data_IF_673789504220
#
_entry.id   IF_673789504220
#
_cell.length_a   1.000
_cell.length_b   1.000
_cell.length_c   1.000
_cell.angle_alpha   90.00
_cell.angle_beta   90.00
_cell.angle_gamma   90.00
#
_symmetry.space_group_name_H-M   'P 1'
#
loop_
_entity.id
_entity.type
_entity.pdbx_description
1 polymer ?
#
# COMPACT_ATOMS: atom_id res chain seq x y z
N UNK A 1 34.73 -12.40 -3.90
CA UNK A 1 35.08 -12.27 -1.93
C UNK A 1 35.45 -10.65 -2.19
N UNK A 2 36.47 -10.51 -3.03
CA UNK A 2 36.90 -8.90 -3.07
C UNK A 2 35.19 -7.58 -3.25
N UNK A 3 35.04 -8.49 -4.48
CA UNK A 3 33.32 -7.45 -4.80
C UNK A 3 32.56 -7.34 -4.02
N UNK A 4 31.94 -8.45 -3.03
CA UNK A 4 31.17 -8.86 -2.11
C UNK A 4 31.81 -7.83 -0.96
N UNK A 5 32.87 -7.78 -0.68
CA UNK A 5 33.26 -6.79 0.43
C UNK A 5 33.40 -5.44 0.23
N UNK A 6 33.12 -4.64 -1.18
CA UNK A 6 33.00 -3.81 -1.39
C UNK A 6 31.69 -3.10 -1.64
N UNK A 7 30.86 -3.90 -1.94
CA UNK A 7 29.59 -4.10 -2.44
C UNK A 7 28.84 -4.04 -0.27
N UNK A 8 29.11 -4.92 0.04
CA UNK A 8 28.67 -5.28 1.53
C UNK A 8 29.13 -3.42 2.38
N UNK A 9 31.02 -2.88 2.23
CA UNK A 9 31.23 -1.45 2.62
C UNK A 9 30.10 -0.46 1.61
N UNK A 10 29.58 -0.62 0.71
CA UNK A 10 28.79 0.43 -0.12
C UNK A 10 27.62 0.56 0.50
N UNK A 11 27.03 -0.57 0.96
CA UNK A 11 25.86 -0.82 1.62
C UNK A 11 25.96 -0.28 3.13
N UNK A 12 27.01 -0.27 4.16
CA UNK A 12 27.21 -0.38 5.05
C UNK A 12 27.18 1.85 5.08
N UNK A 13 27.43 1.92 3.89
CA UNK A 13 28.00 3.53 3.90
C UNK A 13 26.99 4.40 3.51
N UNK A 14 25.73 3.43 2.77
CA UNK A 14 24.39 3.69 2.59
C UNK A 14 23.30 3.57 3.77
N UNK A 15 23.97 2.96 4.66
CA UNK A 15 23.35 2.31 6.20
C UNK A 15 22.09 1.44 6.14
N UNK A 16 22.41 0.95 5.05
CA UNK A 16 21.58 -0.43 4.65
C UNK A 16 21.93 -2.12 4.96
N UNK A 17 22.86 -1.92 5.70
CA UNK A 17 24.00 -3.39 6.33
C UNK A 17 23.89 -3.14 7.61
N UNK A 18 23.72 -3.58 8.44
CA UNK A 18 24.35 -3.70 10.12
C UNK A 18 25.61 -4.70 9.86
N UNK A 19 26.70 -4.17 10.91
CA UNK A 19 27.93 -5.21 10.89
C UNK A 19 27.55 -6.79 11.46
N UNK A 20 26.34 -7.09 11.45
CA UNK A 20 26.10 -8.58 11.46
C UNK A 20 26.18 -9.80 10.43
N UNK A 21 26.95 -11.02 11.26
CA UNK A 21 27.19 -12.19 10.56
C UNK A 21 26.13 -12.20 8.89
N UNK A 22 26.19 -12.31 7.80
CA UNK A 22 25.59 -12.58 6.63
C UNK A 22 25.22 -14.14 6.52
N UNK A 23 24.03 -14.32 5.76
CA UNK A 23 24.29 -15.70 5.65
C UNK A 23 24.22 -15.71 4.36
N UNK A 24 24.63 -16.84 3.52
CA UNK A 24 25.08 -17.32 1.62
C UNK A 24 23.76 -16.73 1.27
N UNK A 25 22.70 -16.73 1.65
CA UNK A 25 21.04 -16.24 0.70
C UNK A 25 21.11 -14.79 0.86
N UNK A 26 22.05 -13.90 1.61
CA UNK A 26 21.78 -12.52 1.56
C UNK A 26 23.14 -11.78 0.44
N UNK A 27 23.24 -13.00 -0.16
CA UNK A 27 24.71 -12.63 -1.45
C UNK A 27 23.74 -11.68 -2.44
N UNK A 28 22.98 -12.70 -3.14
CA UNK A 28 22.17 -12.18 -4.31
C UNK A 28 21.38 -10.91 -3.64
N UNK A 29 20.84 -10.69 -2.62
CA UNK A 29 20.21 -9.46 -1.94
C UNK A 29 21.22 -8.56 -1.99
N UNK A 30 22.25 -8.65 -1.67
CA UNK A 30 22.54 -7.95 -1.35
C UNK A 30 23.38 -7.20 -2.83
N UNK A 31 24.07 -7.94 -4.12
CA UNK A 31 23.81 -7.61 -5.21
C UNK A 31 22.88 -7.15 -5.76
N UNK A 32 21.90 -7.33 -5.37
CA UNK A 32 20.67 -6.42 -6.39
C UNK A 32 20.36 -4.96 -5.83
N UNK A 33 20.78 -5.04 -4.25
CA UNK A 33 20.52 -3.68 -3.49
C UNK A 33 21.93 -3.18 -4.01
N UNK A 34 23.06 -2.95 -4.67
CA UNK A 34 23.94 -2.61 -5.19
C UNK A 34 23.68 -2.26 -6.38
N UNK A 35 23.33 -3.13 -7.20
CA UNK A 35 23.01 -2.92 -8.86
C UNK A 35 21.72 -1.59 -8.53
N UNK A 36 20.62 -1.53 -7.84
CA UNK A 36 19.67 -0.43 -7.76
C UNK A 36 20.61 0.72 -7.02
N UNK A 37 21.37 0.58 -6.30
CA UNK A 37 21.80 1.86 -5.90
C UNK A 37 22.73 2.46 -6.98
N UNK A 38 23.44 1.71 -7.70
CA UNK A 38 24.49 2.03 -8.51
C UNK A 38 23.92 2.75 -9.97
N UNK A 39 22.80 2.13 -10.30
CA UNK A 39 21.23 2.90 -11.26
C UNK A 39 21.10 3.94 -10.79
N UNK A 40 20.73 4.13 -9.79
CA UNK A 40 20.20 5.37 -8.72
C UNK A 40 22.00 6.83 -8.67
N UNK A 41 22.43 6.30 -8.70
CA UNK A 41 22.96 7.35 -8.73
C UNK A 41 23.79 7.53 -10.11
N UNK A 42 23.78 6.76 -10.75
CA UNK A 42 24.55 7.14 -12.56
C UNK A 42 22.88 8.05 -13.05
N UNK A 43 21.77 7.65 -12.48
CA UNK A 43 20.15 8.72 -13.44
C UNK A 43 20.43 9.77 -12.61
N UNK A 44 21.07 9.88 -11.66
CA UNK A 44 20.99 11.04 -10.77
C UNK A 44 21.89 12.22 -10.89
N UNK A 45 23.03 11.73 -11.33
CA UNK A 45 23.85 12.57 -11.79
C UNK A 45 23.89 12.95 -13.22
N UNK A 46 23.41 12.40 -14.29
CA UNK A 46 22.57 12.53 -15.34
C UNK A 46 21.36 13.73 -15.51
N UNK A 47 20.37 13.05 -14.65
CA UNK A 47 19.09 14.03 -14.39
C UNK A 47 19.91 15.67 -13.64
N UNK A 48 20.94 15.40 -12.74
CA UNK A 48 21.61 16.97 -12.65
C UNK A 48 22.28 17.66 -13.76
N UNK A 49 23.00 17.15 -14.52
CA UNK A 49 22.90 17.86 -15.73
C UNK A 49 22.14 18.40 -16.77
N UNK A 50 20.44 17.29 -16.59
CA UNK A 50 19.75 17.70 -17.55
C UNK A 50 18.49 18.90 -16.90
N UNK A 51 19.02 19.44 -15.92
CA UNK A 51 18.20 19.91 -15.10
C UNK A 51 18.11 21.55 -15.36
N UNK A 52 18.92 22.06 -16.12
CA UNK A 52 19.24 23.56 -16.97
C UNK A 52 17.60 23.12 -18.04
N UNK A 53 17.57 24.93 -18.62
CA UNK A 53 16.55 25.18 -19.76
C UNK A 53 17.38 24.51 -20.62
N UNK A 54 16.31 22.87 -20.93
CA UNK A 54 17.22 22.68 -22.06
C UNK A 54 15.84 22.47 -23.54
N UNK A 55 16.55 22.96 -24.65
CA UNK A 55 15.53 22.61 -25.41
C UNK A 55 14.84 21.66 -25.39
N UNK A 56 13.27 21.67 -26.51
CA UNK A 56 12.85 20.32 -26.54
C UNK A 56 13.06 19.32 -27.14
N UNK A 57 14.15 19.05 -27.36
CA UNK A 57 14.55 17.77 -28.09
C UNK A 57 15.63 16.57 -27.00
N UNK A 58 15.80 17.49 -25.98
CA UNK A 58 16.34 16.99 -24.94
C UNK A 58 15.03 16.21 -23.77
N UNK A 59 13.74 16.47 -24.33
CA UNK A 59 12.42 15.80 -23.07
C UNK A 59 12.70 14.40 -23.73
N UNK A 60 12.84 13.52 -24.12
CA UNK A 60 12.66 12.01 -24.39
C UNK A 60 13.72 11.66 -23.35
N UNK A 61 14.82 12.21 -23.75
CA UNK A 61 16.34 12.22 -22.85
C UNK A 61 15.75 12.26 -21.09
N UNK A 62 15.32 13.32 -20.77
CA UNK A 62 15.02 13.51 -19.40
C UNK A 62 13.73 13.03 -19.15
N UNK A 63 13.21 12.49 -19.67
CA UNK A 63 12.00 11.09 -19.52
C UNK A 63 12.54 9.87 -19.46
N UNK A 64 13.52 9.18 -20.19
CA UNK A 64 14.13 7.94 -20.01
C UNK A 64 15.08 8.08 -18.73
N UNK A 65 16.20 9.05 -18.35
CA UNK A 65 16.46 9.35 -17.20
C UNK A 65 15.96 9.24 -16.15
N UNK A 66 14.67 9.87 -15.82
CA UNK A 66 13.47 9.71 -15.02
C UNK A 66 13.09 8.56 -14.87
N UNK A 67 12.69 7.61 -15.50
CA UNK A 67 12.27 6.32 -15.73
C UNK A 67 13.39 5.60 -15.67
N UNK A 68 14.63 5.57 -15.43
CA UNK A 68 15.75 4.60 -14.95
C UNK A 68 15.19 5.13 -13.64
N UNK A 69 15.82 6.37 -13.25
CA UNK A 69 15.70 6.67 -11.76
C UNK A 69 14.45 5.91 -10.84
N UNK A 70 13.48 6.28 -11.50
CA UNK A 70 11.97 5.56 -11.27
C UNK A 70 12.26 3.97 -10.43
N UNK A 71 12.76 3.51 -11.87
CA UNK A 71 12.91 1.83 -11.65
C UNK A 71 14.05 1.36 -10.12
N UNK A 72 15.29 2.18 -10.41
CA UNK A 72 16.37 2.35 -9.57
C UNK A 72 15.49 2.03 -8.01
N UNK A 73 14.75 3.40 -7.75
CA UNK A 73 14.08 3.37 -6.39
C UNK A 73 12.90 2.33 -6.40
N UNK A 74 12.10 2.19 -7.52
CA UNK A 74 11.33 1.27 -7.03
C UNK A 74 11.85 -0.47 -6.64
N UNK A 75 13.11 -0.77 -6.89
CA UNK A 75 13.53 -1.81 -7.34
C UNK A 75 14.66 -2.04 -5.73
N UNK A 76 15.22 -0.76 -5.39
CA UNK A 76 15.43 -0.40 -3.94
C UNK A 76 14.76 -0.92 -2.60
N UNK A 77 13.48 0.34 -3.22
CA UNK A 77 12.37 0.12 -1.98
C UNK A 77 11.58 -1.32 -1.76
N UNK A 78 11.56 -2.26 -3.24
CA UNK A 78 10.96 -3.26 -3.19
C UNK A 78 11.71 -4.35 -2.73
N UNK A 79 13.33 -4.57 -2.89
CA UNK A 79 14.06 -5.13 -1.69
C UNK A 79 14.26 -5.19 -0.54
N UNK A 80 14.26 -3.93 -0.09
CA UNK A 80 14.00 -3.59 1.05
C UNK A 80 12.80 -3.98 2.02
N UNK A 81 11.76 -2.98 0.54
CA UNK A 81 10.33 -3.92 1.34
C UNK A 81 10.44 -5.70 1.79
N UNK A 82 10.66 -6.66 0.49
CA UNK A 82 10.55 -8.07 1.60
C UNK A 82 11.62 -8.55 2.45
N UNK A 83 12.38 -7.73 2.81
CA UNK A 83 13.32 -8.17 4.04
C UNK A 83 12.68 -7.91 5.22
N UNK A 84 12.22 -6.75 5.13
CA UNK A 84 11.06 -6.39 6.20
C UNK A 84 10.21 -7.01 6.61
N UNK A 85 8.86 -7.29 5.41
CA UNK A 85 8.17 -7.92 5.82
C UNK A 85 8.34 -9.49 5.81
N UNK A 86 9.36 -9.90 5.36
CA UNK A 86 9.58 -11.44 6.11
C UNK A 86 9.82 -11.35 7.73
N UNK A 87 9.80 -10.24 8.25
CA UNK A 87 10.83 -10.30 9.54
C UNK A 87 11.88 -10.51 9.63
N UNK A 88 12.72 -10.79 8.95
CA UNK A 88 14.47 -10.61 9.01
C UNK A 88 14.90 -9.45 9.69
N UNK A 89 14.15 -8.41 9.63
CA UNK A 89 14.61 -6.83 10.24
C UNK A 89 13.42 -6.23 10.85
N UNK A 90 14.21 -5.77 11.88
CA UNK A 90 13.16 -4.40 12.18
C UNK A 90 14.05 -3.45 12.56
N UNK A 91 14.85 -3.03 11.54
CA UNK A 91 16.04 -2.05 11.82
C UNK A 91 14.89 -0.98 11.36
N UNK A 92 14.63 0.13 12.32
CA UNK A 92 13.83 1.58 11.79
C UNK A 92 14.72 2.34 10.75
N UNK A 93 16.09 2.33 10.84
CA UNK A 93 17.06 2.80 9.42
C UNK A 93 16.04 2.16 7.83
N UNK A 94 16.55 0.92 8.20
CA UNK A 94 16.21 0.05 6.80
C UNK A 94 14.57 -0.05 5.85
N UNK A 95 13.69 0.35 7.54
CA UNK A 95 11.95 0.84 7.11
C UNK A 95 12.11 2.29 6.23
N UNK A 96 13.29 3.12 7.12
CA UNK A 96 13.19 4.75 6.55
C UNK A 96 13.34 4.38 5.12
N UNK A 97 14.60 4.06 5.20
CA UNK A 97 15.20 4.11 3.21
C UNK A 97 13.83 3.62 2.55
N UNK A 98 13.69 2.10 2.93
CA UNK A 98 12.37 1.69 1.99
C UNK A 98 11.15 2.86 1.58
N UNK A 99 11.15 3.22 2.62
CA UNK A 99 9.82 4.23 3.04
C UNK A 99 9.88 5.34 1.88
N UNK A 100 11.05 5.64 1.82
CA UNK A 100 11.75 6.87 0.79
C UNK A 100 11.87 6.55 -0.60
N UNK A 101 12.67 5.40 -0.72
CA UNK A 101 12.84 4.91 -2.02
C UNK A 101 11.24 4.58 -2.70
N UNK A 102 10.40 3.96 -1.86
CA UNK A 102 9.23 3.80 -2.67
C UNK A 102 8.28 5.08 -2.91
N UNK A 103 8.50 6.35 -2.21
CA UNK A 103 7.72 7.20 -1.87
C UNK A 103 8.70 7.97 -3.44
N UNK A 104 9.77 8.39 -3.40
CA UNK A 104 10.45 8.81 -4.41
C UNK A 104 10.59 7.89 -5.89
N UNK A 105 10.02 6.74 -5.58
CA UNK A 105 9.91 6.28 -7.10
C UNK A 105 8.37 6.27 -7.60
N UNK A 106 7.11 6.53 -6.26
CA UNK A 106 5.90 6.87 -6.39
C UNK A 106 5.87 8.09 -7.55
N UNK A 107 6.79 9.18 -7.02
CA UNK A 107 6.66 10.89 -7.25
C UNK A 107 7.21 10.44 -9.22
N UNK A 108 8.08 10.09 -9.19
CA UNK A 108 8.75 9.65 -10.39
C UNK A 108 8.08 9.08 -11.54
N UNK A 109 7.20 7.96 -11.17
CA UNK A 109 5.80 7.49 -12.14
C UNK A 109 4.82 8.27 -11.75
N UNK A 110 4.38 9.11 -11.27
CA UNK A 110 3.29 10.16 -11.56
C UNK A 110 3.59 11.15 -12.83
N UNK A 111 4.86 11.82 -12.44
CA UNK A 111 5.84 12.25 -13.21
C UNK A 111 5.86 12.11 -14.34
N UNK A 112 6.14 10.63 -14.87
CA UNK A 112 5.83 10.01 -16.34
C UNK A 112 4.19 9.55 -16.45
N UNK A 113 3.54 10.20 -15.60
CA UNK A 113 2.22 9.49 -15.98
C UNK A 113 1.27 8.18 -15.97
N UNK A 114 2.93 6.72 -15.55
CA UNK A 114 2.88 5.63 -15.44
C UNK A 114 1.90 5.17 -14.10
N UNK A 115 0.70 5.35 -14.41
CA UNK A 115 -0.33 5.06 -13.23
C UNK A 115 -0.12 3.50 -12.78
N UNK A 116 0.10 2.66 -13.24
CA UNK A 116 -0.02 0.80 -13.14
C UNK A 116 1.54 0.75 -11.89
N UNK A 117 2.67 1.11 -12.52
CA UNK A 117 3.71 1.34 -11.31
C UNK A 117 3.58 2.57 -10.72
N UNK A 118 2.94 3.46 -10.45
CA UNK A 118 2.32 4.39 -8.97
C UNK A 118 1.70 3.34 -8.43
N UNK A 119 0.17 3.00 -8.74
CA UNK A 119 -0.47 2.45 -7.88
C UNK A 119 0.08 1.14 -7.09
N UNK A 120 1.15 0.55 -7.85
CA UNK A 120 2.10 -0.74 -6.89
C UNK A 120 2.79 -0.30 -6.25
N UNK A 121 3.69 1.25 -6.09
CA UNK A 121 4.09 1.68 -4.99
C UNK A 121 3.35 2.09 -3.87
N UNK A 122 2.09 2.71 -4.00
CA UNK A 122 1.47 2.53 -3.07
C UNK A 122 0.91 1.41 -2.45
N UNK A 123 0.93 0.50 -3.07
CA UNK A 123 0.73 -1.22 -2.11
C UNK A 123 1.52 -1.35 -1.49
N UNK A 124 2.81 -1.42 -2.04
CA UNK A 124 4.09 -1.71 -1.71
C UNK A 124 4.29 -0.63 -0.22
N UNK A 125 4.23 0.56 -0.33
CA UNK A 125 3.84 1.46 0.96
C UNK A 125 3.06 1.35 2.21
N UNK A 126 1.47 0.88 1.75
CA UNK A 126 0.71 -0.04 2.53
C UNK A 126 1.07 -1.05 3.57
N UNK A 127 1.39 -2.17 2.48
CA UNK A 127 1.97 -3.86 2.86
C UNK A 127 3.35 -2.89 3.95
N UNK A 128 4.09 -2.61 4.01
CA UNK A 128 5.23 -2.26 4.02
C UNK A 128 4.86 -1.83 5.69
N UNK A 129 4.10 -0.24 6.06
CA UNK A 129 3.79 0.15 7.03
C UNK A 129 2.66 -1.02 7.84
N UNK A 130 2.20 -2.19 6.74
CA UNK A 130 0.76 -2.83 8.12
C UNK A 130 2.05 -4.26 8.28
N UNK A 131 3.19 -4.16 7.74
CA UNK A 131 3.63 -5.37 8.49
C UNK A 131 4.54 -5.03 9.96
N UNK A 132 5.10 -3.45 9.78
CA UNK A 132 5.78 -3.01 11.18
C UNK A 132 4.74 -2.53 11.76
N UNK A 133 3.67 -2.16 11.48
CA UNK A 133 2.29 -2.41 12.87
C UNK A 133 2.23 -3.48 13.08
N UNK A 134 1.88 -4.78 12.49
CA UNK A 134 2.06 -6.03 13.24
C UNK A 134 3.00 -6.62 14.17
N UNK A 135 4.14 -5.98 13.37
CA UNK A 135 5.21 -6.41 14.72
C UNK A 135 5.49 -5.36 15.70
N UNK A 136 4.95 -4.12 15.74
CA UNK A 136 4.83 -3.74 16.98
C UNK A 136 3.94 -3.34 17.57
N UNK A 137 3.07 -4.37 17.22
CA UNK A 137 1.77 -4.60 18.07
C UNK A 137 2.09 -5.36 19.72
N UNK A 138 3.25 -5.21 20.76
CA UNK A 138 3.63 -4.86 21.78
C UNK A 138 3.07 -3.98 22.84
N UNK A 139 2.52 -4.02 23.87
CA UNK A 139 1.37 -2.82 24.90
C UNK A 139 2.59 -1.80 25.60
N UNK A 140 3.61 -1.99 25.13
CA UNK A 140 4.44 -0.43 25.26
C UNK A 140 4.64 0.33 23.63
N UNK A 141 4.18 -0.17 22.35
CA UNK A 141 4.51 0.63 21.24
C UNK A 141 2.84 0.66 20.76
N UNK A 142 1.78 0.76 21.75
CA UNK A 142 0.52 0.07 20.77
C UNK A 142 0.42 1.85 19.90
N UNK A 143 0.76 3.32 20.51
CA UNK A 143 0.72 4.27 19.86
C UNK A 143 1.33 4.64 18.38
N UNK A 144 2.54 3.74 18.31
CA UNK A 144 3.49 3.93 17.03
C UNK A 144 3.05 2.98 16.39
N UNK A 145 2.10 1.34 16.34
CA UNK A 145 1.72 0.59 15.81
C UNK A 145 0.66 1.41 15.19
N UNK A 146 -0.18 2.40 16.11
CA UNK A 146 -1.64 2.30 15.42
C UNK A 146 -1.13 3.67 14.49
N UNK A 147 -0.04 4.62 14.59
CA UNK A 147 -0.27 5.26 13.62
C UNK A 147 0.43 4.96 12.02
N UNK A 148 1.35 3.19 12.15
CA UNK A 148 1.85 2.94 11.22
C UNK A 148 0.52 1.96 10.66
N UNK A 149 0.08 1.39 11.25
CA UNK A 149 -1.63 1.38 10.93
C UNK A 149 -2.31 2.25 10.22
N UNK A 150 -2.74 3.51 10.67
CA UNK A 150 -3.77 4.34 10.08
C UNK A 150 -2.69 5.11 8.73
N UNK A 151 -1.38 4.77 8.54
CA UNK A 151 -0.65 5.66 7.27
C UNK A 151 -0.69 4.51 6.56
N UNK A 152 -0.95 2.73 6.60
CA UNK A 152 -0.77 1.70 5.74
C UNK A 152 -2.23 1.66 5.11
N UNK A 153 -3.22 1.92 5.69
CA UNK A 153 -4.45 1.84 5.54
C UNK A 153 -4.80 3.16 4.45
N UNK A 154 -4.14 4.25 4.58
CA UNK A 154 -3.82 5.53 3.49
C UNK A 154 -3.83 5.28 2.94
N UNK A 155 -2.62 4.37 2.18
CA UNK A 155 -1.67 4.16 1.14
C UNK A 155 -3.10 3.15 0.31
N UNK A 156 -3.56 2.03 0.86
CA UNK A 156 -4.37 1.36 0.41
C UNK A 156 -5.11 1.62 -0.41
N UNK A 157 -5.98 3.14 0.91
CA UNK A 157 -7.45 3.77 -0.11
C UNK A 157 -6.93 4.51 -0.94
N UNK A 158 -5.67 4.57 -1.24
CA UNK A 158 -5.16 5.71 -2.20
C UNK A 158 -4.68 4.87 -3.67
N UNK A 159 -4.16 3.26 -2.85
CA UNK A 159 -4.02 2.18 -4.17
C UNK A 159 -5.63 1.67 -4.95
N UNK A 160 -6.83 1.84 -3.80
CA UNK A 160 -8.04 1.18 -4.44
C UNK A 160 -9.01 2.29 -4.76
N UNK A 161 -8.21 3.33 -5.16
CA UNK A 161 -8.68 4.69 -5.28
C UNK A 161 -9.81 4.61 -6.49
N UNK A 162 -11.28 4.38 -6.32
CA UNK A 162 -12.61 4.71 -7.74
C UNK A 162 -11.99 4.55 -9.21
N UNK A 163 -11.22 6.05 -8.93
CA UNK A 163 -10.59 7.23 -10.22
C UNK A 163 -9.02 5.70 -10.75
N UNK A 164 -8.75 4.93 -10.06
CA UNK A 164 -7.28 3.90 -10.38
C UNK A 164 -8.18 3.09 -11.02
N UNK A 165 -9.01 2.48 -10.11
CA UNK A 165 -9.76 1.30 -10.78
C UNK A 165 -10.81 1.58 -11.89
N UNK A 166 -11.16 2.71 -12.07
CA UNK A 166 -12.43 2.98 -13.33
C UNK A 166 -11.59 2.86 -14.29
N UNK A 167 -10.21 3.15 -14.09
CA UNK A 167 -9.55 3.24 -15.43
C UNK A 167 -8.39 2.17 -15.51
N UNK A 168 -8.68 1.17 -14.87
CA UNK A 168 -7.59 0.51 -14.18
C UNK A 168 -6.71 -1.39 -15.18
N UNK A 169 -5.65 -1.01 -16.05
CA UNK A 169 -5.42 -1.95 -17.11
C UNK A 169 -5.42 -2.80 -16.09
N UNK A 170 -5.24 -4.61 -17.21
CA UNK A 170 -5.14 -5.85 -15.98
C UNK A 170 -4.19 -5.94 -15.35
N UNK A 171 -3.02 -5.51 -15.26
CA UNK A 171 -2.06 -5.12 -14.06
C UNK A 171 -2.87 -4.31 -13.01
N UNK A 172 -3.22 -3.62 -13.12
CA UNK A 172 -3.93 -2.46 -11.80
C UNK A 172 -4.89 -3.40 -11.38
N UNK A 173 -5.77 -3.94 -11.98
CA UNK A 173 -6.74 -5.17 -11.43
C UNK A 173 -6.25 -6.29 -10.60
N UNK A 174 -4.84 -6.38 -11.27
CA UNK A 174 -4.16 -7.45 -10.42
C UNK A 174 -3.75 -6.90 -8.71
N UNK A 175 -3.13 -5.38 -9.14
CA UNK A 175 -2.52 -4.83 -7.97
C UNK A 175 -3.55 -4.48 -7.17
N UNK A 176 -4.70 -4.41 -7.24
CA UNK A 176 -5.89 -3.85 -6.50
C UNK A 176 -6.08 -5.44 -5.79
N UNK A 177 -6.58 -6.33 -6.67
CA UNK A 177 -6.83 -7.70 -5.72
C UNK A 177 -5.64 -8.20 -4.94
N UNK A 178 -4.66 -7.91 -5.35
CA UNK A 178 -3.38 -8.41 -3.92
C UNK A 178 -3.47 -7.74 -2.95
N UNK A 179 -3.86 -5.88 -2.88
CA UNK A 179 -3.73 -5.10 -2.27
C UNK A 179 -5.44 -5.40 -1.23
N UNK A 180 -6.45 -6.45 -1.92
CA UNK A 180 -7.52 -6.34 -1.02
C UNK A 180 -7.31 -7.78 -0.27
N UNK A 181 -6.60 -8.14 -1.14
CA UNK A 181 -6.16 -9.93 -0.34
C UNK A 181 -5.36 -9.68 1.00
N UNK A 182 -4.45 -8.90 0.84
CA UNK A 182 -3.28 -8.20 2.16
C UNK A 182 -3.78 -7.86 2.93
N UNK A 183 -5.12 -6.41 2.55
CA UNK A 183 -6.58 -6.46 3.93
C UNK A 183 -7.15 -7.85 4.70
N UNK A 184 -7.54 -7.88 3.71
CA UNK A 184 -8.46 -9.31 4.48
C UNK A 184 -7.60 -9.98 4.89
N UNK A 185 -6.87 -10.59 4.43
CA UNK A 185 -5.72 -11.52 5.25
C UNK A 185 -5.30 -10.84 6.98
N UNK A 186 -4.92 -9.38 6.91
CA UNK A 186 -4.88 -8.37 7.96
C UNK A 186 -6.24 -8.78 8.75
N UNK A 187 -7.40 -8.37 8.69
CA UNK A 187 -8.40 -8.35 9.36
C UNK A 187 -9.05 -9.80 10.05
N UNK A 188 -8.10 -10.77 9.43
CA UNK A 188 -8.63 -12.21 9.47
C UNK A 188 -7.63 -12.28 10.79
N UNK A 189 -6.42 -11.71 10.63
CA UNK A 189 -5.37 -12.23 11.74
C UNK A 189 -5.22 -11.33 12.92
N UNK A 190 -5.76 -10.23 12.56
CA UNK A 190 -5.94 -8.97 13.17
C UNK A 190 -6.37 -9.04 14.63
N UNK A 191 -6.25 -8.94 16.18
CA UNK A 191 -6.30 -9.07 17.37
C UNK A 191 -6.98 -7.93 17.92
N UNK A 192 -6.78 -7.12 17.41
CA UNK A 192 -7.48 -5.16 17.84
C UNK A 192 -8.57 -5.11 17.48
N UNK A 193 -9.39 -4.44 18.60
CA UNK A 193 -11.19 -4.12 18.39
C UNK A 193 -12.00 -5.23 18.10
N UNK A 194 -13.21 -5.25 17.66
CA UNK A 194 -14.36 -5.98 17.81
C UNK A 194 -13.89 -7.29 16.57
N UNK A 195 -13.84 -8.27 17.33
CA UNK A 195 -13.51 -9.35 16.17
C UNK A 195 -14.71 -9.46 14.94
N UNK A 196 -15.72 -8.84 15.13
CA UNK A 196 -16.85 -8.92 13.87
C UNK A 196 -16.46 -8.36 13.28
N UNK A 197 -16.07 -6.88 13.41
CA UNK A 197 -16.54 -5.82 12.54
C UNK A 197 -15.04 -5.92 11.18
N UNK A 198 -13.42 -6.71 12.46
CA UNK A 198 -12.81 -7.23 11.57
C UNK A 198 -12.89 -8.22 10.43
N UNK A 199 -13.56 -9.27 11.05
CA UNK A 199 -14.64 -10.45 9.89
C UNK A 199 -15.03 -9.60 9.07
N UNK A 200 -16.07 -9.21 9.14
CA UNK A 200 -16.80 -8.40 8.32
C UNK A 200 -15.93 -7.65 7.22
N UNK A 201 -14.68 -6.53 7.43
CA UNK A 201 -13.80 -6.05 6.70
C UNK A 201 -13.08 -6.77 5.74
N UNK A 202 -13.00 -8.14 6.34
CA UNK A 202 -11.78 -8.95 5.62
C UNK A 202 -12.94 -9.33 4.80
N UNK A 203 -13.84 -9.84 5.07
CA UNK A 203 -14.84 -10.73 3.73
C UNK A 203 -15.35 -9.69 2.83
N UNK A 204 -15.70 -8.24 3.21
CA UNK A 204 -15.58 -7.02 2.25
C UNK A 204 -14.63 -6.86 1.24
N UNK A 205 -13.45 -7.34 1.45
CA UNK A 205 -12.31 -7.16 1.16
C UNK A 205 -12.33 -7.75 -0.09
N UNK A 206 -12.28 -9.62 0.96
CA UNK A 206 -11.83 -10.36 -0.52
C UNK A 206 -13.04 -10.53 -1.65
N UNK A 207 -14.75 -10.53 -1.37
CA UNK A 207 -15.87 -10.15 -2.12
C UNK A 207 -15.07 -8.98 -3.62
N UNK A 208 -14.91 -7.89 -2.70
CA UNK A 208 -14.71 -6.71 -3.74
C UNK A 208 -13.52 -7.55 -5.05
N UNK A 209 -12.61 -8.02 -4.37
CA UNK A 209 -11.84 -8.26 -5.45
C UNK A 209 -12.37 -9.15 -6.22
N UNK A 210 -12.84 -10.14 -5.74
CA UNK A 210 -13.71 -11.20 -7.00
C UNK A 210 -15.01 -10.81 -7.90
N UNK A 211 -15.48 -9.54 -7.03
CA UNK A 211 -16.66 -9.52 -8.19
C UNK A 211 -15.72 -8.06 -9.34
N UNK A 212 -14.80 -7.78 -8.74
CA UNK A 212 -14.08 -7.26 -10.29
C UNK A 212 -13.57 -8.22 -11.16
N UNK A 213 -13.65 -9.57 -11.18
CA UNK A 213 -13.80 -10.62 -12.34
C UNK A 213 -14.89 -11.03 -12.53
N UNK A 214 -15.94 -11.13 -11.58
CA UNK A 214 -16.89 -11.37 -12.27
C UNK A 214 -18.20 -11.03 -13.16
N UNK A 215 -18.29 -9.28 -12.35
CA UNK A 215 -19.06 -8.35 -13.51
C UNK A 215 -18.04 -7.48 -14.37
N UNK A 216 -18.08 -7.19 -15.57
CA UNK A 216 -18.24 -5.85 -16.22
C UNK A 216 -17.65 -4.68 -15.32
N UNK A 217 -17.45 -4.13 -14.80
CA UNK A 217 -16.86 -3.53 -13.51
C UNK A 217 -18.45 -2.41 -13.81
N UNK A 218 -19.18 -2.41 -12.16
CA UNK A 218 -19.96 -1.04 -11.85
C UNK A 218 -19.19 -0.10 -10.68
N UNK A 219 -18.67 0.66 -10.77
CA UNK A 219 -17.52 0.81 -9.93
C UNK A 219 -17.68 1.93 -8.71
N UNK A 220 -19.02 1.63 -8.19
CA UNK A 220 -19.70 2.85 -7.82
C UNK A 220 -20.17 2.56 -6.56
N UNK A 221 -20.23 1.14 -5.93
CA UNK A 221 -21.37 0.42 -4.62
C UNK A 221 -20.02 0.20 -3.81
N UNK A 222 -19.55 0.96 -3.21
CA UNK A 222 -19.49 0.80 -1.54
C UNK A 222 -17.34 1.76 -1.24
N UNK A 223 -17.52 2.53 -0.72
CA UNK A 223 -16.87 3.67 -0.36
C UNK A 223 -16.31 3.24 1.36
N UNK A 224 -15.12 2.40 1.44
CA UNK A 224 -14.73 1.90 2.48
C UNK A 224 -14.61 3.14 3.71
N UNK A 225 -15.54 3.32 4.33
CA UNK A 225 -15.37 4.38 5.45
C UNK A 225 -14.64 3.26 6.55
N UNK A 226 -13.68 3.22 6.69
CA UNK A 226 -12.86 2.90 7.94
C UNK A 226 -13.23 3.44 9.13
N UNK A 227 -13.79 3.42 10.05
CA UNK A 227 -14.08 4.54 11.09
C UNK A 227 -13.19 3.76 12.16
N UNK A 228 -11.95 4.57 11.79
CA UNK A 228 -10.81 4.61 12.92
C UNK A 228 -11.40 5.07 14.29
N UNK A 229 -11.82 4.20 15.15
CA UNK A 229 -12.45 4.22 16.19
C UNK A 229 -11.37 4.89 17.45
N UNK A 230 -11.08 6.02 17.27
CA UNK A 230 -10.62 7.08 18.59
C UNK A 230 -11.46 6.76 19.39
N UNK A 231 -11.01 6.40 20.48
CA UNK A 231 -11.57 5.88 22.05
C UNK A 231 -11.85 7.14 22.69
N UNK A 232 -12.62 8.27 22.44
CA UNK A 232 -13.23 9.08 23.32
C UNK A 232 -13.88 7.92 24.87
N UNK A 233 -12.83 8.41 26.11
CA UNK A 233 -13.25 7.95 27.23
C UNK A 233 -13.86 8.86 27.46
N UNK A 234 -15.29 8.43 28.01
CA UNK A 234 -15.79 9.20 29.39
C UNK A 234 -15.11 8.89 30.13
N UNK A 235 -14.38 9.76 30.83
CA UNK A 235 -14.13 9.84 32.34
C UNK A 235 -15.59 11.07 32.65
N UNK A 236 -16.38 10.64 33.72
CA UNK A 236 -17.09 11.37 34.68
C UNK A 236 -16.01 11.01 35.92
N UNK A 237 -15.98 11.86 36.28
CA UNK A 237 -15.72 12.74 37.87
C UNK A 237 -15.20 13.72 38.54
N UNK A 238 -16.42 13.90 39.22
CA UNK A 238 -16.29 15.02 39.72
C UNK A 238 -15.73 15.22 40.75
N UNK A 239 -14.81 16.56 41.11
CA UNK A 239 -14.42 17.13 42.02
C UNK A 239 -13.73 18.49 41.55
N UNK A 240 -14.27 19.47 42.19
CA UNK A 240 -13.84 20.99 41.88
C UNK A 240 -12.36 21.32 42.44
N UNK A 241 -12.18 22.36 42.38
CA UNK A 241 -11.00 23.01 42.18
C UNK A 241 -10.78 24.46 42.00
N UNK A 242 -11.63 24.99 42.76
CA UNK A 242 -10.74 27.37 42.41
C UNK A 242 -10.03 27.38 41.46
N UNK A 243 -9.88 28.92 40.65
CA UNK A 243 -8.58 29.25 40.53
C UNK A 243 -8.42 29.63 39.44
N UNK A 244 -9.21 31.00 38.54
CA UNK A 244 -8.78 31.59 37.45
C UNK A 244 -8.70 33.17 37.90
N UNK A 245 -7.69 33.38 38.01
CA UNK A 245 -6.88 34.83 38.01
C UNK A 245 -6.66 35.13 36.57
N UNK A 246 -7.55 36.34 36.27
CA UNK A 246 -6.86 37.04 34.81
C UNK A 246 -5.43 37.64 34.71
N UNK A 247 -5.45 38.21 33.48
CA UNK A 247 -4.95 39.45 33.06
C UNK A 247 -4.72 38.87 31.53
N UNK A 248 -4.88 39.71 30.27
CA UNK A 248 -4.76 41.11 30.14
C UNK A 248 -3.77 41.41 28.84
N UNK A 249 -4.31 41.34 27.69
CA UNK A 249 -4.27 42.25 26.93
C UNK A 249 -2.43 43.32 26.67
N UNK A 250 -1.91 43.58 25.88
CA UNK A 250 -2.25 43.62 24.50
C UNK A 250 -1.18 43.76 23.53
N UNK A 251 -1.05 44.38 22.42
CA UNK A 251 0.06 43.88 21.34
C UNK A 251 -0.28 44.36 19.83
N UNK A 252 -0.70 45.59 18.99
CA UNK A 252 -1.07 45.75 18.03
C UNK A 252 0.06 46.21 17.39
N UNK A 253 -0.30 45.46 15.83
CA UNK A 253 1.04 45.73 14.89
C UNK A 253 0.38 45.17 13.53
N UNK A 254 -0.30 46.84 12.50
CA UNK A 254 -0.61 46.89 11.22
C UNK A 254 0.16 46.12 10.46
N UNK A 255 -0.30 45.42 9.28
CA UNK A 255 -0.86 46.36 7.83
C UNK A 255 0.49 46.37 6.85
N UNK A 256 0.77 45.82 5.61
CA UNK A 256 1.08 46.24 4.63
C UNK A 256 0.46 44.91 3.63
N UNK A 257 -0.43 45.86 2.26
CA UNK A 257 -0.72 44.96 1.60
C UNK A 257 -0.37 45.65 0.48
N UNK A 258 0.05 44.19 -0.83
CA UNK A 258 -0.28 44.83 -2.15
C UNK A 258 -0.35 43.62 -3.10
N UNK A 259 -1.20 43.69 -4.11
CA UNK A 259 -1.92 42.89 -5.17
C UNK A 259 -0.73 42.85 -6.44
N UNK A 260 -0.58 41.62 -6.89
CA UNK A 260 -0.44 42.02 -8.34
C UNK A 260 -0.71 40.66 -8.86
N UNK A 261 -1.55 40.75 -9.82
CA UNK A 261 -2.44 39.72 -10.79
C UNK A 261 -1.79 39.16 -12.02
N UNK A 262 -1.84 37.83 -12.30
CA UNK A 262 -1.70 37.35 -13.57
C UNK A 262 -1.64 36.18 -13.52
N UNK A 263 -2.50 35.11 -14.76
CA UNK A 263 -3.27 35.52 -16.19
C UNK A 263 -2.26 35.12 -16.68
N UNK A 264 -2.69 33.78 -17.05
CA UNK A 264 -1.80 32.88 -17.92
C UNK A 264 -1.97 31.74 -18.11
N UNK A 265 -2.68 31.24 -19.03
CA UNK A 265 -2.81 30.20 -19.49
C UNK A 265 -2.66 28.81 -19.25
N UNK A 266 -4.31 27.95 -19.07
CA UNK A 266 -3.79 26.54 -19.03
C UNK A 266 -3.65 26.22 -20.83
N UNK A 267 -2.38 25.47 -20.93
CA UNK A 267 -2.72 24.70 -22.20
C UNK A 267 -3.50 23.24 -21.94
N UNK A 268 -4.77 22.82 -22.57
CA UNK A 268 -4.89 22.31 -23.17
C UNK A 268 -3.95 21.43 -24.27
N UNK A 269 -3.64 20.48 -24.19
CA UNK A 269 -2.30 19.43 -24.93
C UNK A 269 -3.11 18.63 -24.84
N UNK A 270 -4.17 18.22 -26.06
CA UNK A 270 -4.30 16.99 -25.89
C UNK A 270 -3.49 16.45 -27.36
N UNK A 271 -2.94 15.16 -26.97
CA UNK A 271 -2.53 14.47 -28.07
C UNK A 271 -2.46 13.47 -27.65
N UNK A 272 -3.08 12.45 -27.84
CA UNK A 272 -2.72 10.39 -28.38
C UNK A 272 -3.52 9.68 -27.25
N UNK A 273 -4.42 9.73 -27.99
CA UNK A 273 -5.35 9.07 -27.82
C UNK A 273 -4.75 7.67 -28.45
N UNK A 274 -3.97 6.73 -27.45
CA UNK A 274 -3.57 5.22 -28.24
C UNK A 274 -4.80 4.43 -27.67
N UNK A 275 -5.79 4.19 -28.46
CA UNK A 275 -5.87 2.81 -28.49
C UNK A 275 -6.11 1.84 -27.35
N UNK A 276 -6.85 2.17 -26.43
CA UNK A 276 -7.86 1.09 -25.68
C UNK A 276 -8.25 0.40 -26.31
N UNK A 277 -7.19 -0.97 -26.38
CA UNK A 277 -7.17 -2.00 -26.78
C UNK A 277 -7.62 -2.88 -25.64
N UNK A 278 -9.11 -2.95 -25.60
CA UNK A 278 -9.99 -4.03 -25.07
C UNK A 278 -9.77 -5.09 -24.71
N UNK A 279 -8.15 -5.61 -24.48
CA UNK A 279 -7.64 -6.71 -24.72
C UNK A 279 -9.13 -7.60 -24.05
N UNK A 280 -8.60 -9.01 -24.61
CA UNK A 280 -9.49 -10.25 -24.20
C UNK A 280 -9.59 -9.84 -22.68
N UNK A 281 -10.41 -10.36 -21.86
CA UNK A 281 -10.74 -10.20 -20.33
C UNK A 281 -9.74 -11.26 -19.84
N UNK A 282 -8.85 -10.40 -19.04
CA UNK A 282 -7.55 -11.61 -19.04
C UNK A 282 -8.05 -11.42 -17.44
N UNK A 283 -8.31 -12.69 -17.09
CA UNK A 283 -8.71 -13.14 -15.82
C UNK A 283 -7.86 -12.86 -14.43
N UNK A 284 -8.51 -12.79 -13.42
CA UNK A 284 -7.53 -12.66 -12.26
C UNK A 284 -6.31 -14.63 -12.72
N UNK A 285 -5.35 -13.84 -12.03
CA UNK A 285 -4.04 -15.45 -11.91
C UNK A 285 -5.34 -15.90 -10.88
N UNK A 286 -5.29 -17.60 -11.64
CA UNK A 286 -5.89 -18.66 -10.78
C UNK A 286 -5.50 -18.43 -9.02
N UNK A 287 -4.23 -18.78 -8.65
CA UNK A 287 -3.73 -18.75 -7.63
C UNK A 287 -3.93 -17.33 -6.42
N UNK A 288 -4.24 -15.84 -7.63
CA UNK A 288 -4.92 -14.97 -6.49
C UNK A 288 -6.41 -15.03 -6.26
N UNK A 289 -6.97 -15.49 -7.41
CA UNK A 289 -8.77 -16.07 -6.87
C UNK A 289 -8.93 -17.18 -5.74
N UNK A 290 -7.64 -17.96 -6.03
CA UNK A 290 -7.73 -18.88 -5.02
C UNK A 290 -7.72 -18.70 -3.66
N UNK A 291 -6.82 -17.64 -3.50
CA UNK A 291 -6.45 -17.38 -2.20
C UNK A 291 -7.35 -16.03 -1.66
N UNK A 292 -8.32 -15.59 -2.83
CA UNK A 292 -9.21 -14.74 -2.46
C UNK A 292 -10.62 -15.60 -1.88
N UNK A 293 -10.80 -16.23 -2.37
CA UNK A 293 -11.89 -17.40 -1.97
C UNK A 293 -11.65 -17.89 -0.25
N UNK A 294 -10.63 -18.83 -0.47
CA UNK A 294 -10.26 -18.92 0.75
C UNK A 294 -9.95 -18.14 2.16
N UNK A 295 -9.56 -16.91 1.67
CA UNK A 295 -9.60 -15.46 2.57
C UNK A 295 -11.69 -15.32 3.09
N UNK A 296 -12.50 -15.39 2.04
CA UNK A 296 -13.74 -15.27 2.11
C UNK A 296 -13.84 -16.55 2.98
N UNK A 297 -13.84 -17.87 2.51
CA UNK A 297 -14.24 -19.10 3.34
C UNK A 297 -13.94 -18.63 4.83
N UNK A 298 -12.76 -18.12 5.11
CA UNK A 298 -12.18 -17.79 6.53
C UNK A 298 -13.26 -17.16 7.38
N UNK A 299 -12.86 -15.73 6.35
CA UNK A 299 -13.84 -14.63 6.93
C UNK A 299 -15.52 -15.11 7.72
N UNK A 300 -16.15 -15.71 6.27
CA UNK A 300 -17.51 -16.40 6.96
C UNK A 300 -17.25 -17.28 7.89
N UNK A 301 -16.72 -18.47 8.03
CA UNK A 301 -16.50 -19.21 9.28
C UNK A 301 -16.29 -18.31 10.05
N UNK A 302 -15.28 -17.48 10.48
CA UNK A 302 -15.24 -16.65 11.50
C UNK A 302 -16.76 -15.72 12.11
N UNK A 303 -17.25 -15.11 11.28
CA UNK A 303 -18.85 -14.54 11.43
C UNK A 303 -19.44 -15.51 11.75
N UNK A 304 -19.50 -16.72 11.21
CA UNK A 304 -20.25 -17.82 11.67
C UNK A 304 -19.98 -18.26 13.66
N UNK A 305 -18.90 -18.61 13.19
CA UNK A 305 -18.78 -19.01 14.29
C UNK A 305 -18.76 -18.17 16.00
N UNK A 306 -18.54 -16.09 16.08
CA UNK A 306 -18.55 -15.70 16.22
C UNK A 306 -20.54 -15.22 16.52
N UNK A 307 -21.39 -15.36 15.59
CA UNK A 307 -22.57 -14.97 15.75
C UNK A 307 -23.27 -16.54 16.50
N UNK A 308 -22.81 -17.43 16.19
CA UNK A 308 -23.37 -18.80 16.80
C UNK A 308 -23.18 -18.80 18.26
N UNK A 309 -21.51 -18.26 18.49
CA UNK A 309 -21.64 -18.26 20.58
C UNK A 309 -22.38 -16.77 20.88
N UNK A 310 -22.86 -15.96 20.32
CA UNK A 310 -23.27 -15.27 20.95
C UNK A 310 -24.94 -15.32 20.68
N UNK A 311 -25.27 -16.38 20.35
CA UNK A 311 -27.38 -17.14 20.20
C UNK A 311 -27.38 -15.95 19.20
N UNK A 312 -27.11 -15.58 18.10
CA UNK A 312 -27.36 -14.95 16.90
C UNK A 312 -27.55 -16.26 16.07
N UNK A 313 -28.97 -16.63 16.42
CA UNK A 313 -28.92 -18.03 15.06
C UNK A 313 -29.54 -17.85 14.05
N UNK A 314 -30.28 -16.64 13.20
CA UNK A 314 -30.71 -15.94 12.29
C UNK A 314 -29.26 -15.69 11.14
N UNK A 315 -28.36 -14.63 11.77
CA UNK A 315 -27.25 -14.72 11.16
C UNK A 315 -26.17 -15.60 11.36
N UNK A 316 -25.88 -16.77 11.99
CA UNK A 316 -25.24 -17.90 12.02
C UNK A 316 -25.90 -18.50 10.59
N UNK A 317 -27.19 -18.78 10.55
CA UNK A 317 -27.91 -19.40 9.01
C UNK A 317 -27.50 -18.66 7.74
N UNK A 318 -27.81 -17.08 7.81
CA UNK A 318 -27.27 -16.65 6.77
C UNK A 318 -25.93 -17.14 6.56
N UNK A 319 -24.67 -17.10 6.92
CA UNK A 319 -23.35 -16.78 6.95
C UNK A 319 -23.39 -18.63 6.55
N UNK A 320 -23.97 -19.51 7.41
CA UNK A 320 -23.75 -20.85 6.54
C UNK A 320 -24.42 -20.91 5.39
N UNK A 321 -25.17 -20.39 4.60
CA UNK A 321 -25.82 -20.42 3.35
C UNK A 321 -24.50 -19.93 2.47
N UNK A 322 -24.48 -18.47 2.87
CA UNK A 322 -23.33 -17.77 2.11
C UNK A 322 -22.07 -18.98 1.96
N UNK A 323 -21.54 -19.35 3.23
CA UNK A 323 -20.59 -20.09 3.03
C UNK A 323 -20.82 -21.51 1.96
N UNK A 324 -21.59 -22.41 2.24
CA UNK A 324 -22.40 -23.54 1.28
C UNK A 324 -22.09 -22.77 -0.68
N UNK A 325 -22.88 -21.28 -0.63
CA UNK A 325 -22.88 -21.03 -1.90
C UNK A 325 -21.38 -20.98 -2.54
N UNK A 326 -20.62 -20.29 -1.79
CA UNK A 326 -18.89 -20.19 -2.11
C UNK A 326 -18.34 -21.53 -2.39
N UNK A 327 -18.60 -22.88 -1.43
CA UNK A 327 -18.05 -23.96 -1.38
C UNK A 327 -18.27 -24.72 -2.84
N UNK A 328 -19.79 -24.19 -3.57
CA UNK A 328 -20.37 -24.98 -4.28
C UNK A 328 -19.36 -24.39 -5.85
N UNK A 329 -19.67 -23.23 -5.83
CA UNK A 329 -19.00 -22.17 -6.95
C UNK A 329 -17.60 -22.83 -7.19
N UNK A 330 -17.13 -22.78 -6.45
CA UNK A 330 -15.27 -23.18 -6.34
C UNK A 330 -15.61 -24.76 -6.73
N UNK A 331 -16.13 -25.61 -6.46
CA UNK A 331 -15.82 -26.58 -6.84
C UNK A 331 -16.73 -26.99 -8.29
N UNK A 332 -16.94 -26.32 -8.99
CA UNK A 332 -17.31 -25.70 -10.13
C UNK A 332 -16.22 -25.30 -11.02
N UNK A 333 -15.33 -24.43 -10.48
CA UNK A 333 -14.38 -23.70 -11.36
C UNK A 333 -12.80 -24.37 -10.91
N UNK A 334 -12.54 -25.85 -10.35
CA UNK A 334 -11.51 -26.71 -10.23
C UNK A 334 -11.94 -28.02 -10.81
N UNK A 335 -12.17 -28.09 -12.14
CA UNK A 335 -12.36 -29.71 -12.43
C UNK A 335 -11.03 -30.57 -12.21
N UNK A 336 -11.59 -31.86 -11.57
CA UNK A 336 -9.84 -32.50 -10.75
C UNK A 336 -8.94 -32.64 -11.80
N UNK A 337 -7.95 -32.59 -11.68
CA UNK A 337 -6.62 -33.32 -12.74
C UNK A 337 -7.11 -34.83 -13.06
N UNK A 338 -7.30 -34.61 -13.82
CA UNK A 338 -7.78 -35.94 -14.74
C UNK A 338 -6.45 -37.11 -14.40
N UNK A 339 -6.86 -38.01 -13.26
CA UNK A 339 -5.60 -38.83 -13.05
C UNK A 339 -5.57 -39.80 -14.33
N UNK A 340 -4.40 -39.54 -14.76
CA UNK A 340 -4.02 -40.32 -16.26
C UNK A 340 -2.69 -41.32 -15.66
#
# INVERSE_FOLDING_TARGET
AAAASTAMRTLQTAGIVADSELQPADFDEIAQLQGALDHQRTALAELTLLRSPQPAEFWDLRAHVVAQLANGEAALGSALHHILTDGRSSDGKLLKRAAESLAAAQSLFEELGERKSMQLMMRKQGSLNLAVAMQTDCIENERAANVRLTLALRHYERALSPDLLATGSAPMLVCAAEARLELANFFLSWAGGTKLRNYDSALRHARAALRAVGDGADPQGETCHVVCGSRQARSGSTLGARGAVARGRDGSGRVGGERDAGGGARRDGAVGGGDAGRGEGEDLPEWLVAALVEAEKRALLQLLRVHSTAGNTAKAALFREEYRAVLLHHQQLSPHPSVS
#
